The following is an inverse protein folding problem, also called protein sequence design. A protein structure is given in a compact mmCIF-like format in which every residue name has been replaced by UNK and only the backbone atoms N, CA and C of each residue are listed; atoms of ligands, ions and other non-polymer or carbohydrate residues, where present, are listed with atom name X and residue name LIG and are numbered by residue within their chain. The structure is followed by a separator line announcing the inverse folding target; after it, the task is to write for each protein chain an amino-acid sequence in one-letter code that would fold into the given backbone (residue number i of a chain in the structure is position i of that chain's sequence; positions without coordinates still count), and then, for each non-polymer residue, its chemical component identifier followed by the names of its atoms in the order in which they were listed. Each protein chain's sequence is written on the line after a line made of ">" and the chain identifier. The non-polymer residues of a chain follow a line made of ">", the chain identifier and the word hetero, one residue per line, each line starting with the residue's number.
data_IF_022036380074
#
_entry.id   IF_022036380074
#
_cell.length_a   1.000
_cell.length_b   1.000
_cell.length_c   1.000
_cell.angle_alpha   90.00
_cell.angle_beta   90.00
_cell.angle_gamma   90.00
#
_symmetry.space_group_name_H-M   'P 1'
#
loop_
_entity.id
_entity.type
_entity.pdbx_description
1 polymer ?
#
# COMPACT_ATOMS: atom_id res chain seq x y z
N UNK A 1 51.44 4.43 35.42
CA UNK A 1 50.14 5.28 35.28
C UNK A 1 49.72 5.45 33.79
N UNK A 2 50.14 6.45 32.62
CA UNK A 2 50.49 6.26 31.24
C UNK A 2 49.95 5.13 30.67
N UNK A 3 51.46 4.02 30.96
CA UNK A 3 51.20 2.66 29.98
C UNK A 3 49.45 2.03 30.23
N UNK A 4 49.32 1.91 31.79
CA UNK A 4 47.67 1.14 32.58
C UNK A 4 46.73 2.14 31.59
N UNK A 5 46.59 3.37 31.66
CA UNK A 5 45.38 4.36 31.04
C UNK A 5 45.72 3.61 29.78
N UNK A 6 46.73 3.70 28.83
CA UNK A 6 46.42 2.76 27.14
C UNK A 6 45.92 1.60 26.98
N UNK A 7 46.29 0.53 27.67
CA UNK A 7 45.97 -0.53 27.82
C UNK A 7 44.50 -0.54 28.37
N UNK A 8 44.18 -0.06 28.75
CA UNK A 8 42.47 -0.20 29.48
C UNK A 8 41.67 0.81 28.31
N UNK A 9 42.38 1.97 27.53
CA UNK A 9 41.65 2.47 26.52
C UNK A 9 41.58 1.78 25.52
N UNK A 10 42.59 0.90 25.03
CA UNK A 10 42.82 -0.01 23.93
C UNK A 10 41.44 -1.60 24.26
N UNK A 11 41.70 -2.33 25.38
CA UNK A 11 40.84 -3.02 25.64
C UNK A 11 39.21 -2.58 25.76
N UNK A 12 39.42 -1.29 25.86
CA UNK A 12 37.84 -0.62 26.29
C UNK A 12 37.02 -0.90 24.41
N UNK A 13 38.59 -0.29 24.05
CA UNK A 13 38.04 -0.40 22.43
C UNK A 13 38.02 -1.57 21.52
N UNK A 14 38.84 -2.36 21.93
CA UNK A 14 38.16 -4.07 21.74
C UNK A 14 37.30 -4.86 22.04
N UNK A 15 36.67 -4.21 23.34
CA UNK A 15 34.89 -4.57 23.77
C UNK A 15 34.29 -4.01 22.90
N UNK A 16 33.91 -2.32 22.79
CA UNK A 16 33.19 -1.80 21.96
C UNK A 16 33.44 -2.63 20.36
N UNK A 17 34.36 -2.35 19.87
CA UNK A 17 34.18 -3.11 18.45
C UNK A 17 33.48 -4.81 18.68
N UNK A 18 33.74 -5.69 20.01
CA UNK A 18 33.34 -7.10 19.81
C UNK A 18 31.82 -6.45 19.90
N UNK A 19 30.92 -6.23 20.93
CA UNK A 19 30.00 -5.47 21.04
C UNK A 19 29.20 -4.68 19.56
N UNK A 20 29.64 -4.52 19.18
CA UNK A 20 29.58 -3.55 17.85
C UNK A 20 29.27 -4.24 16.83
N UNK A 21 30.28 -5.83 16.84
CA UNK A 21 29.42 -6.57 15.93
C UNK A 21 28.95 -8.22 16.49
N UNK A 22 29.18 -8.07 17.55
CA UNK A 22 27.45 -9.46 17.86
C UNK A 22 26.26 -8.81 17.71
N UNK A 23 26.14 -7.21 18.10
CA UNK A 23 24.75 -6.34 17.75
C UNK A 23 24.54 -6.66 16.23
N UNK A 24 25.54 -6.30 15.57
CA UNK A 24 25.46 -6.86 13.50
C UNK A 24 24.74 -8.12 13.63
N UNK A 25 25.43 -9.15 14.06
CA UNK A 25 25.54 -10.35 14.01
C UNK A 25 23.85 -10.62 14.46
N UNK A 26 23.76 -10.31 15.58
CA UNK A 26 22.04 -10.41 15.92
C UNK A 26 21.13 -9.77 14.94
N UNK A 27 21.28 -8.70 15.17
CA UNK A 27 20.31 -7.91 13.39
C UNK A 27 20.28 -8.71 12.13
N UNK A 28 21.50 -9.01 11.73
CA UNK A 28 20.92 -9.99 10.54
C UNK A 28 20.61 -11.39 10.51
N UNK A 29 20.71 -11.92 11.63
CA UNK A 29 20.33 -13.11 12.30
C UNK A 29 18.83 -13.08 12.16
N UNK A 30 18.02 -11.87 12.92
CA UNK A 30 16.95 -11.45 12.96
C UNK A 30 16.66 -10.73 11.37
N UNK A 31 17.15 -11.17 10.46
CA UNK A 31 16.89 -10.60 8.99
C UNK A 31 16.44 -9.20 9.12
N UNK A 32 17.88 -8.08 9.57
CA UNK A 32 17.38 -6.62 9.33
C UNK A 32 18.91 -6.55 8.66
N UNK A 33 18.88 -5.45 7.41
CA UNK A 33 20.40 -5.61 6.54
C UNK A 33 20.72 -4.54 7.07
N UNK A 34 21.56 -4.75 8.05
CA UNK A 34 22.37 -3.69 8.82
C UNK A 34 23.16 -2.74 7.94
N UNK A 35 23.78 -3.47 7.23
CA UNK A 35 24.97 -2.66 5.75
C UNK A 35 24.04 -2.01 5.20
N UNK A 36 22.73 -2.19 4.68
CA UNK A 36 21.83 -1.19 3.61
C UNK A 36 21.50 -0.15 4.24
N UNK A 37 20.63 -0.56 5.51
CA UNK A 37 20.10 0.56 6.43
C UNK A 37 20.95 1.14 7.32
N UNK A 38 22.08 1.41 7.79
CA UNK A 38 23.17 1.70 8.97
C UNK A 38 22.26 1.03 10.17
N UNK A 39 23.17 0.94 11.30
CA UNK A 39 23.04 0.11 12.40
C UNK A 39 22.14 0.73 13.62
N UNK A 40 22.20 2.16 13.33
CA UNK A 40 21.16 2.92 14.07
C UNK A 40 20.08 2.75 13.41
N UNK A 41 19.36 2.75 12.17
CA UNK A 41 18.17 2.52 11.53
C UNK A 41 17.71 0.92 12.14
N UNK A 42 18.93 0.26 11.73
CA UNK A 42 18.59 -1.66 11.97
C UNK A 42 18.13 -1.60 13.08
N UNK A 43 18.44 -0.95 14.43
CA UNK A 43 18.20 -1.18 16.09
C UNK A 43 16.42 -0.33 15.96
N UNK A 44 16.49 0.74 15.47
CA UNK A 44 15.18 0.88 15.39
C UNK A 44 13.96 -0.16 14.42
N UNK A 45 14.75 -0.23 13.45
CA UNK A 45 13.51 -1.40 13.05
C UNK A 45 13.33 -2.54 13.87
N UNK A 46 14.74 -3.38 14.69
CA UNK A 46 14.29 -4.36 15.49
C UNK A 46 13.56 -3.74 16.35
N UNK A 47 13.74 -2.79 17.32
CA UNK A 47 12.61 -2.23 18.44
C UNK A 47 10.94 -2.39 17.69
N UNK A 48 10.51 -2.16 16.87
CA UNK A 48 9.30 -1.61 16.39
C UNK A 48 8.84 -3.26 15.75
N UNK A 49 9.79 -4.30 15.08
CA UNK A 49 9.56 -5.59 14.96
C UNK A 49 9.62 -6.18 16.69
N UNK A 50 9.92 -6.16 17.25
CA UNK A 50 9.96 -6.83 18.57
C UNK A 50 8.36 -6.15 19.48
N UNK A 51 8.13 -4.82 19.04
CA UNK A 51 6.86 -4.18 19.14
C UNK A 51 5.45 -4.95 18.55
N UNK A 52 5.85 -5.36 17.57
CA UNK A 52 4.95 -5.93 16.83
C UNK A 52 4.78 -7.98 17.11
N UNK A 53 5.95 -8.25 17.41
CA UNK A 53 6.08 -9.91 17.95
C UNK A 53 5.36 -9.92 19.70
N UNK A 54 5.23 -8.63 19.62
CA UNK A 54 4.40 -8.45 21.18
C UNK A 54 3.22 -8.11 21.60
N UNK A 55 2.72 -7.48 20.21
CA UNK A 55 1.31 -7.22 19.50
C UNK A 55 0.07 -8.04 19.65
N UNK A 56 -0.92 -7.99 20.38
CA UNK A 56 -2.22 -8.96 20.33
C UNK A 56 -2.67 -8.40 18.57
N UNK A 57 -2.89 -10.06 17.91
CA UNK A 57 -3.48 -10.21 16.12
C UNK A 57 -4.37 -9.65 15.99
N UNK A 58 -5.40 -8.92 16.90
CA UNK A 58 -6.08 -7.96 16.28
C UNK A 58 -5.80 -6.19 16.24
N UNK A 59 -4.84 -6.01 16.26
CA UNK A 59 -3.77 -4.74 16.54
C UNK A 59 -2.85 -5.00 15.71
N UNK A 60 -2.30 -5.70 15.16
CA UNK A 60 -1.65 -6.32 14.14
C UNK A 60 -2.26 -5.97 12.69
N UNK A 61 -3.22 -6.64 12.89
CA UNK A 61 -4.45 -6.60 11.71
C UNK A 61 -4.53 -4.83 11.13
N UNK A 62 -4.79 -4.30 12.43
CA UNK A 62 -5.14 -2.70 12.46
C UNK A 62 -3.91 -2.01 12.00
N UNK A 63 -2.57 -2.48 12.47
CA UNK A 63 -1.43 -1.51 11.90
C UNK A 63 -1.27 -1.72 9.94
N UNK A 64 -1.70 -3.14 9.40
CA UNK A 64 -1.59 -3.87 8.88
C UNK A 64 -2.28 -2.98 7.72
N UNK A 65 -3.61 -2.77 7.78
CA UNK A 65 -4.08 -2.15 7.11
C UNK A 65 -3.93 -0.74 7.16
N UNK A 66 -3.43 -0.53 8.19
CA UNK A 66 -3.04 1.27 8.20
C UNK A 66 -1.68 1.35 7.22
N UNK A 67 -0.97 0.62 6.72
CA UNK A 67 0.14 0.50 5.59
C UNK A 67 -0.43 0.44 4.56
N UNK A 68 -1.83 0.35 4.40
CA UNK A 68 -2.38 0.01 3.30
C UNK A 68 -2.03 -0.82 2.65
N UNK A 69 -2.13 -2.05 3.28
CA UNK A 69 -1.92 -3.54 2.66
C UNK A 69 -3.43 -4.15 3.06
N UNK A 70 -3.88 -4.98 1.81
CA UNK A 70 -5.31 -4.97 1.58
C UNK A 70 -5.63 -5.72 3.05
N UNK A 71 -6.94 -5.92 3.30
CA UNK A 71 -7.26 -6.56 4.42
C UNK A 71 -7.02 -7.89 4.06
N UNK A 72 -6.52 -9.33 4.83
CA UNK A 72 -6.44 -10.32 4.75
C UNK A 72 -7.02 -11.24 5.77
N UNK A 73 -8.73 -11.38 6.09
CA UNK A 73 -8.95 -11.89 7.16
C UNK A 73 -8.26 -13.87 7.84
N UNK A 74 -8.09 -14.22 6.88
CA UNK A 74 -7.40 -15.79 6.81
C UNK A 74 -5.86 -15.62 7.01
N UNK A 75 -5.32 -14.75 6.92
CA UNK A 75 -3.85 -14.65 7.16
C UNK A 75 -2.70 -14.40 8.31
N UNK A 76 -1.95 -15.79 8.65
CA UNK A 76 -1.35 -16.14 9.79
C UNK A 76 -0.90 -15.14 10.04
N UNK A 77 -0.94 -14.99 11.83
CA UNK A 77 0.03 -14.17 12.43
C UNK A 77 1.54 -14.04 12.29
N UNK A 78 2.44 -15.26 11.71
CA UNK A 78 3.54 -15.45 11.56
C UNK A 78 3.74 -14.64 10.10
N UNK A 79 2.79 -14.54 9.37
CA UNK A 79 2.81 -14.30 7.60
C UNK A 79 2.85 -12.98 7.77
N UNK A 80 2.15 -12.12 8.64
CA UNK A 80 1.19 -10.56 9.27
C UNK A 80 2.38 -9.92 9.54
N UNK A 81 3.52 -10.65 10.60
CA UNK A 81 4.25 -10.48 11.34
C UNK A 81 5.79 -10.11 10.16
N UNK A 82 5.66 -11.19 9.30
CA UNK A 82 6.96 -11.21 8.27
C UNK A 82 6.46 -10.02 7.29
N UNK A 83 5.30 -10.04 6.82
CA UNK A 83 4.98 -8.22 5.64
C UNK A 83 5.43 -7.41 6.52
N UNK A 84 4.87 -7.58 7.91
CA UNK A 84 4.92 -5.99 8.56
C UNK A 84 6.52 -5.57 8.58
N UNK A 85 7.00 -6.35 9.41
CA UNK A 85 8.78 -6.45 9.29
C UNK A 85 8.98 -5.64 7.54
N UNK A 86 8.79 -6.41 7.12
CA UNK A 86 9.37 -6.32 5.00
C UNK A 86 9.14 -5.07 5.02
N UNK A 87 7.89 -4.35 5.04
CA UNK A 87 6.93 -3.28 4.57
C UNK A 87 8.02 -2.14 5.09
N UNK A 88 8.41 -2.63 6.71
CA UNK A 88 9.27 -1.66 7.73
C UNK A 88 10.31 -1.41 7.21
N UNK A 89 11.57 -2.77 6.91
CA UNK A 89 12.84 -2.69 6.15
C UNK A 89 12.53 -1.81 5.11
N UNK A 90 11.79 -2.03 4.27
CA UNK A 90 11.30 -1.17 3.14
C UNK A 90 11.78 0.09 2.73
N UNK A 91 11.09 0.59 3.81
CA UNK A 91 10.34 1.65 4.27
C UNK A 91 11.38 2.23 4.49
N UNK A 92 12.61 2.01 5.13
CA UNK A 92 13.86 2.88 5.49
C UNK A 92 14.93 2.53 4.21
N UNK A 93 14.70 2.32 3.16
CA UNK A 93 15.54 1.96 2.18
C UNK A 93 15.79 3.33 1.02
N UNK A 94 16.54 3.68 0.27
CA UNK A 94 16.65 4.38 -0.74
C UNK A 94 15.98 4.09 -2.18
N UNK A 95 16.01 5.07 -3.06
CA UNK A 95 15.01 5.06 -4.43
C UNK A 95 16.32 3.73 -5.02
N UNK A 96 17.86 3.48 -4.95
CA UNK A 96 18.53 2.47 -5.62
C UNK A 96 18.14 1.38 -5.23
N UNK A 97 18.02 1.14 -3.53
CA UNK A 97 17.93 0.01 -2.68
C UNK A 97 16.51 -0.55 -3.29
N UNK A 98 15.44 0.12 -3.46
CA UNK A 98 14.30 -0.02 -3.71
C UNK A 98 13.94 -0.74 -5.29
N UNK A 99 14.88 -0.20 -5.87
CA UNK A 99 15.18 -0.35 -7.20
C UNK A 99 15.84 -2.29 -7.31
N UNK A 100 16.53 -2.18 -6.50
CA UNK A 100 17.69 -3.50 -6.69
C UNK A 100 16.55 -4.06 -6.37
N UNK A 101 15.65 -4.33 -5.05
CA UNK A 101 14.91 -5.06 -4.34
C UNK A 101 13.98 -5.71 -5.34
N UNK A 102 13.45 -3.82 -5.97
CA UNK A 102 12.41 -5.01 -7.14
C UNK A 102 12.96 -5.78 -8.55
N UNK A 103 13.98 -5.37 -8.78
CA UNK A 103 14.54 -6.30 -9.76
C UNK A 103 15.25 -7.89 -9.54
N UNK A 104 15.74 -7.83 -7.81
CA UNK A 104 15.79 -9.30 -7.33
C UNK A 104 14.32 -10.17 -7.36
N UNK A 105 12.96 -9.40 -7.48
CA UNK A 105 11.87 -9.62 -7.50
C UNK A 105 11.49 -10.11 -8.59
N UNK A 106 12.19 -9.75 -9.76
CA UNK A 106 11.83 -9.37 -11.06
C UNK A 106 10.25 -9.03 -11.63
N UNK A 107 10.35 -7.32 -10.60
CA UNK A 107 9.24 -6.40 -10.23
C UNK A 107 9.61 -5.46 -11.52
N UNK A 108 8.90 -4.31 -12.62
CA UNK A 108 9.40 -3.35 -12.91
C UNK A 108 9.48 -2.08 -12.13
N UNK A 109 10.54 -1.75 -12.37
CA UNK A 109 11.19 -0.57 -12.03
C UNK A 109 10.70 0.44 -13.15
N UNK A 110 10.46 0.55 -13.52
CA UNK A 110 9.59 1.71 -14.87
C UNK A 110 8.42 2.53 -14.43
N UNK A 111 7.92 3.09 -15.25
CA UNK A 111 6.11 3.77 -15.37
C UNK A 111 6.11 4.69 -14.47
N UNK A 112 7.14 5.83 -13.84
CA UNK A 112 6.79 6.84 -12.92
C UNK A 112 5.79 7.81 -13.75
N UNK A 113 5.01 8.42 -12.85
CA UNK A 113 4.59 9.90 -14.02
C UNK A 113 5.18 10.94 -14.27
N UNK A 114 5.24 11.37 -15.15
CA UNK A 114 5.61 12.95 -16.00
C UNK A 114 6.56 13.36 -15.16
N UNK A 115 7.99 13.40 -15.23
CA UNK A 115 8.99 14.16 -14.16
C UNK A 115 8.27 13.92 -13.01
N UNK A 116 8.98 12.66 -12.19
CA UNK A 116 8.83 11.67 -10.68
C UNK A 116 10.03 12.74 -10.49
N UNK A 117 8.98 12.86 -9.06
CA UNK A 117 9.89 13.61 -7.73
C UNK A 117 10.74 11.91 -7.23
N UNK A 118 11.52 12.50 -6.15
CA UNK A 118 12.07 11.01 -5.40
C UNK A 118 11.09 10.33 -4.65
N UNK A 119 10.34 11.17 -4.02
CA UNK A 119 9.42 10.44 -3.50
C UNK A 119 7.94 10.21 -4.26
N UNK A 120 7.76 10.02 -5.25
CA UNK A 120 7.08 9.62 -6.36
C UNK A 120 7.60 7.77 -6.52
N UNK A 121 9.08 7.83 -6.72
CA UNK A 121 9.44 6.31 -7.36
C UNK A 121 9.79 5.75 -6.05
N UNK A 122 9.98 6.32 -4.67
CA UNK A 122 9.68 5.71 -3.57
C UNK A 122 8.35 5.04 -3.37
N UNK A 123 7.27 5.67 -3.55
CA UNK A 123 6.08 4.89 -3.69
C UNK A 123 5.58 4.10 -4.63
N UNK A 124 6.13 4.29 -5.79
CA UNK A 124 5.82 3.52 -7.06
C UNK A 124 6.68 1.94 -6.49
N UNK A 125 8.01 2.26 -6.24
CA UNK A 125 8.51 1.40 -5.97
C UNK A 125 8.27 0.49 -4.81
N UNK A 126 7.77 0.83 -3.69
CA UNK A 126 6.97 0.45 -2.54
C UNK A 126 5.56 -0.32 -3.05
N UNK A 127 5.06 0.50 -3.45
CA UNK A 127 3.86 -0.23 -3.87
C UNK A 127 3.73 -1.28 -4.46
N UNK A 128 4.36 -1.86 -5.35
CA UNK A 128 5.16 -2.91 -6.37
C UNK A 128 5.48 -4.08 -5.52
N UNK A 129 6.63 -3.61 -4.46
CA UNK A 129 7.13 -4.53 -3.50
C UNK A 129 6.05 -5.30 -2.39
N UNK A 130 5.04 -3.72 -1.94
CA UNK A 130 3.90 -4.68 -1.23
C UNK A 130 2.90 -5.29 -1.57
N UNK A 131 2.68 -5.06 -3.17
CA UNK A 131 1.49 -6.07 -3.80
C UNK A 131 2.40 -7.29 -4.30
N UNK A 132 4.08 -7.62 -4.42
CA UNK A 132 4.44 -8.95 -4.30
C UNK A 132 4.54 -9.79 -3.38
N UNK A 133 4.26 -9.19 -2.06
CA UNK A 133 3.82 -9.86 -0.85
C UNK A 133 2.75 -10.75 -0.60
N UNK A 134 1.78 -10.00 -1.71
CA UNK A 134 0.25 -10.89 -1.13
C UNK A 134 -0.40 -10.89 -2.70
N UNK A 135 0.91 -11.71 -3.65
CA UNK A 135 0.80 -12.53 -4.74
C UNK A 135 0.02 -13.75 -4.37
N UNK A 136 0.68 -14.33 -4.12
CA UNK A 136 0.17 -15.92 -3.58
C UNK A 136 -1.18 -16.06 -3.16
N UNK A 137 -1.81 -14.91 -2.00
CA UNK A 137 -3.16 -15.38 -1.42
C UNK A 137 -4.18 -14.65 -2.42
N UNK A 138 -3.52 -13.26 -3.42
CA UNK A 138 -4.90 -12.73 -3.83
C UNK A 138 -5.05 -13.43 -5.16
N UNK A 139 -3.96 -14.12 -5.90
CA UNK A 139 -3.97 -14.61 -7.11
C UNK A 139 -5.09 -16.32 -6.69
N UNK A 140 -4.71 -16.78 -5.56
CA UNK A 140 -6.01 -17.55 -5.21
C UNK A 140 -7.31 -17.14 -5.35
N UNK A 141 -6.78 -16.22 -4.58
CA UNK A 141 -8.74 -15.57 -4.33
C UNK A 141 -8.81 -14.79 -5.75
N UNK A 142 -8.40 -15.17 -6.75
CA UNK A 142 -8.53 -14.99 -8.23
C UNK A 142 -7.95 -13.24 -9.01
N UNK A 143 -7.31 -12.45 -7.40
CA UNK A 143 -6.92 -11.01 -8.19
C UNK A 143 -5.97 -10.67 -8.62
N UNK A 144 -5.50 -10.48 -9.92
CA UNK A 144 -4.65 -10.73 -10.91
C UNK A 144 -3.62 -9.54 -10.06
N UNK A 145 -2.67 -9.68 -9.25
CA UNK A 145 -2.22 -8.11 -8.96
C UNK A 145 -1.32 -7.33 -9.73
N UNK A 146 -0.19 -8.21 -10.72
CA UNK A 146 0.55 -7.50 -11.53
C UNK A 146 -0.29 -7.40 -12.78
N UNK A 147 -1.00 -7.34 -12.79
CA UNK A 147 -2.52 -6.99 -14.10
C UNK A 147 -3.11 -5.33 -13.92
N UNK A 148 -3.01 -5.32 -12.83
CA UNK A 148 -4.02 -4.06 -12.02
C UNK A 148 -2.77 -2.93 -12.40
N UNK A 149 -3.71 -1.59 -12.25
CA UNK A 149 -3.52 -0.30 -12.48
C UNK A 149 -2.15 0.22 -11.23
N UNK A 150 -2.88 -0.42 -10.11
CA UNK A 150 -2.03 -0.15 -8.62
C UNK A 150 -2.13 -0.63 -7.71
N UNK A 151 -1.47 -0.23 -6.63
CA UNK A 151 -1.56 -0.87 -5.39
C UNK A 151 -3.07 -0.14 -4.32
N UNK A 152 -3.70 0.68 -4.65
CA UNK A 152 -4.95 1.04 -4.70
C UNK A 152 -5.97 0.57 -5.30
N UNK A 153 -5.71 0.44 -6.07
CA UNK A 153 -6.61 -0.29 -7.51
C UNK A 153 -6.88 -1.93 -6.69
N UNK A 154 -6.15 -2.44 -5.91
CA UNK A 154 -6.05 -4.52 -5.33
C UNK A 154 -6.78 -4.15 -4.04
N UNK A 155 -6.73 -3.18 -3.30
CA UNK A 155 -7.11 -2.77 -2.19
C UNK A 155 -8.24 -2.51 -2.05
N UNK A 156 -8.84 -1.61 -2.98
CA UNK A 156 -10.41 -1.29 -3.97
C UNK A 156 -10.89 -2.79 -3.94
N UNK A 157 -10.62 -3.35 -4.70
CA UNK A 157 -10.99 -4.72 -4.98
C UNK A 157 -11.46 -5.52 -3.88
N UNK A 158 -9.84 -5.96 -2.76
CA UNK A 158 -10.12 -6.59 -1.92
C UNK A 158 -11.19 -6.50 -0.83
N UNK A 159 -11.75 -4.46 -0.53
CA UNK A 159 -12.37 -4.20 0.38
C UNK A 159 -13.69 -4.27 -0.69
N UNK A 160 -13.68 -3.91 -1.43
CA UNK A 160 -15.31 -4.65 -1.82
C UNK A 160 -16.03 -5.80 -1.84
N UNK A 161 -15.00 -6.38 -2.64
CA UNK A 161 -15.14 -7.85 -2.54
C UNK A 161 -15.39 -8.24 -1.38
N UNK A 162 -14.73 -8.04 0.04
CA UNK A 162 -14.86 -8.45 1.53
C UNK A 162 -16.67 -7.76 1.98
N UNK A 163 -16.26 -6.37 1.68
CA UNK A 163 -18.29 -6.26 1.88
C UNK A 163 -19.41 -6.66 0.99
N UNK A 164 -19.12 -6.98 -0.12
CA UNK A 164 -20.37 -8.07 -0.72
C UNK A 164 -20.12 -9.66 0.12
N UNK A 165 -19.05 -10.18 0.50
CA UNK A 165 -19.09 -11.26 1.03
C UNK A 165 -19.79 -10.74 2.23
N UNK A 166 -20.11 -10.13 3.14
CA UNK A 166 -19.96 -9.66 4.33
C UNK A 166 -21.71 -9.65 4.40
N UNK A 167 -22.31 -9.21 2.76
CA UNK A 167 -23.22 -8.14 2.54
C UNK A 167 -24.85 -9.30 3.20
N UNK A 168 -25.69 -8.83 2.89
CA UNK A 168 -27.01 -9.74 3.02
C UNK A 168 -27.08 -9.96 1.55
N UNK A 169 -27.82 -10.94 0.55
CA UNK A 169 -28.58 -11.85 -0.50
C UNK A 169 -28.90 -10.72 -1.03
N UNK A 170 -30.04 -9.30 -0.63
CA UNK A 170 -30.86 -8.34 -0.93
C UNK A 170 -29.62 -7.01 -1.58
N UNK A 171 -28.74 -6.87 -0.09
CA UNK A 171 -27.55 -5.67 -1.11
C UNK A 171 -27.16 -6.05 -1.82
N UNK A 172 -26.00 -7.58 -2.33
CA UNK A 172 -25.36 -8.14 -3.37
C UNK A 172 -26.65 -7.78 -4.33
N UNK A 173 -27.58 -8.59 -4.58
CA UNK A 173 -28.58 -8.30 -6.07
C UNK A 173 -28.71 -6.80 -5.92
N UNK A 174 -28.76 -5.71 -5.11
CA UNK A 174 -28.96 -4.70 -5.43
C UNK A 174 -28.12 -4.06 -5.87
N UNK A 175 -27.03 -4.11 -5.74
CA UNK A 175 -25.52 -3.73 -6.34
C UNK A 175 -25.48 -4.45 -7.62
N UNK A 176 -25.84 -5.50 -7.98
CA UNK A 176 -25.80 -6.62 -9.11
C UNK A 176 -27.07 -5.48 -10.12
N UNK A 177 -27.89 -5.51 -9.92
CA UNK A 177 -29.10 -4.56 -10.54
C UNK A 177 -28.51 -2.98 -11.32
N UNK A 178 -27.60 -2.19 -9.93
CA UNK A 178 -27.29 -1.38 -10.16
C UNK A 178 -26.33 -1.62 -11.74
N UNK A 179 -25.47 -2.42 -11.87
CA UNK A 179 -24.88 -2.63 -13.26
C UNK A 179 -25.52 -3.17 -14.23
N UNK A 180 -27.18 -3.45 -14.22
CA UNK A 180 -28.08 -3.39 -15.02
C UNK A 180 -28.42 -4.82 -15.52
N UNK A 181 -27.90 -5.78 -14.39
CA UNK A 181 -27.50 -7.48 -14.37
C UNK A 181 -29.28 -7.80 -13.60
N UNK A 182 -29.73 -8.63 -14.58
CA UNK A 182 -31.14 -9.32 -13.26
C UNK A 182 -30.18 -10.55 -12.50
N UNK A 183 -30.70 -10.19 -11.69
CA UNK A 183 -30.28 -11.73 -10.73
C UNK A 183 -30.79 -12.44 -10.51
N UNK A 184 -32.34 -12.66 -10.99
CA UNK A 184 -33.26 -13.60 -10.35
C UNK A 184 -33.16 -15.45 -10.63
N UNK A 185 -31.99 -15.32 -11.32
CA UNK A 185 -31.49 -16.47 -11.74
C UNK A 185 -30.30 -17.22 -10.69
N UNK A 186 -29.57 -16.25 -9.90
CA UNK A 186 -28.65 -16.44 -9.56
C UNK A 186 -28.56 -16.27 -7.59
N UNK A 187 -27.69 -17.15 -7.60
CA UNK A 187 -27.05 -17.37 -5.88
C UNK A 187 -26.22 -16.34 -5.30
N UNK A 188 -26.09 -15.95 -4.01
CA UNK A 188 -24.91 -14.90 -3.77
C UNK A 188 -23.77 -14.93 -4.29
N UNK A 189 -23.40 -16.21 -4.61
CA UNK A 189 -21.97 -16.42 -5.06
C UNK A 189 -21.62 -16.12 -6.44
N UNK A 190 -22.62 -16.72 -6.87
CA UNK A 190 -22.67 -16.41 -8.64
C UNK A 190 -22.70 -14.98 -8.67
N UNK A 191 -23.48 -13.55 -8.03
CA UNK A 191 -23.69 -12.63 -8.35
C UNK A 191 -21.58 -11.91 -7.73
N UNK A 192 -21.85 -12.66 -6.82
CA UNK A 192 -20.10 -11.81 -5.97
C UNK A 192 -18.77 -12.28 -7.10
N UNK A 193 -19.29 -13.84 -8.01
CA UNK A 193 -18.06 -14.05 -8.58
C UNK A 193 -18.36 -13.34 -9.89
N UNK A 194 -19.37 -12.52 -10.07
CA UNK A 194 -19.27 -11.63 -11.43
C UNK A 194 -19.16 -10.21 -11.26
N UNK A 195 -19.60 -9.73 -10.04
CA UNK A 195 -18.80 -8.57 -9.13
C UNK A 195 -17.32 -8.08 -9.49
N UNK A 196 -16.84 -9.06 -8.86
CA UNK A 196 -15.75 -9.54 -9.04
C UNK A 196 -14.91 -9.62 -10.22
N UNK A 197 -15.41 -10.24 -10.92
CA UNK A 197 -14.70 -10.02 -12.88
C UNK A 197 -14.92 -8.63 -13.12
N UNK A 198 -15.79 -7.53 -12.88
CA UNK A 198 -16.08 -6.56 -13.02
C UNK A 198 -15.39 -5.51 -12.94
N UNK A 199 -15.50 -6.00 -11.61
CA UNK A 199 -14.00 -4.69 -10.62
C UNK A 199 -12.69 -5.14 -11.17
N UNK A 200 -12.12 -6.11 -11.30
CA UNK A 200 -11.14 -6.76 -11.66
C UNK A 200 -10.45 -5.72 -13.14
N UNK A 201 -11.78 -5.81 -14.03
CA UNK A 201 -11.77 -5.33 -15.30
C UNK A 201 -11.49 -3.68 -15.31
N UNK A 202 -12.02 -3.23 -14.21
CA UNK A 202 -12.26 -1.57 -14.36
C UNK A 202 -10.78 -1.11 -13.64
N UNK A 203 -9.76 -2.01 -13.29
CA UNK A 203 -8.91 -1.60 -12.61
C UNK A 203 -7.47 -2.43 -13.45
N UNK A 204 -8.27 -3.35 -14.40
CA UNK A 204 -7.06 -3.49 -15.67
C UNK A 204 -6.23 -2.44 -16.26
N UNK A 205 -4.84 -2.88 -16.17
CA UNK A 205 -4.20 -1.89 -17.69
C UNK A 205 -4.67 -1.86 -18.58
N UNK A 206 -4.77 -0.71 -19.07
CA UNK A 206 -5.53 -0.81 -20.73
C UNK A 206 -4.95 -1.99 -21.59
N UNK A 207 -3.63 -2.34 -21.47
CA UNK A 207 -2.92 -3.21 -22.31
C UNK A 207 -2.99 -4.43 -22.01
N UNK A 208 -3.86 -4.69 -20.40
CA UNK A 208 -4.05 -6.02 -19.95
C UNK A 208 -5.46 -6.58 -20.19
N UNK A 209 -6.30 -5.13 -20.07
CA UNK A 209 -8.05 -4.83 -20.22
C UNK A 209 -7.65 -5.84 -22.28
N UNK A 210 -7.19 -5.51 -22.71
CA UNK A 210 -7.30 -5.54 -24.43
C UNK A 210 -6.80 -7.34 -24.79
N UNK A 211 -6.09 -7.51 -23.70
CA UNK A 211 -5.42 -8.99 -23.43
C UNK A 211 -6.96 -9.86 -23.49
N UNK A 212 -7.46 -9.50 -22.34
CA UNK A 212 -8.50 -10.36 -21.72
C UNK A 212 -9.48 -9.91 -22.80
N UNK A 213 -9.82 -9.42 -23.65
CA UNK A 213 -10.51 -9.08 -24.98
C UNK A 213 -10.39 -9.79 -25.29
N UNK A 214 -9.29 -9.71 -26.33
CA UNK A 214 -8.66 -10.99 -27.49
C UNK A 214 -8.96 -11.83 -26.69
N UNK A 215 -8.36 -12.25 -26.10
CA UNK A 215 -8.74 -13.77 -25.15
C UNK A 215 -10.70 -14.27 -25.42
N UNK A 216 -11.36 -13.45 -24.85
CA UNK A 216 -12.92 -13.85 -25.59
C UNK A 216 -13.09 -13.31 -26.63
N UNK A 217 -12.53 -12.99 -27.53
CA UNK A 217 -12.94 -13.05 -29.20
C UNK A 217 -13.15 -11.89 -29.40
N UNK A 218 -13.17 -10.19 -28.21
CA UNK A 218 -13.72 -9.47 -28.53
C UNK A 218 -12.58 -8.91 -29.06
N UNK A 219 -13.14 -7.50 -30.15
CA UNK A 219 -12.14 -6.36 -30.83
C UNK A 219 -11.60 -5.52 -29.58
N UNK A 220 -10.13 -5.22 -29.17
CA UNK A 220 -9.14 -4.71 -29.06
C UNK A 220 -9.43 -3.09 -29.42
N UNK A 221 -10.14 -3.00 -30.08
CA UNK A 221 -9.81 -1.66 -30.64
C UNK A 221 -11.56 -0.96 -29.78
N UNK A 222 -11.04 -0.05 -29.13
CA UNK A 222 -12.07 1.06 -27.75
C UNK A 222 -11.19 1.95 -27.07
N UNK A 223 -12.09 2.54 -26.56
CA UNK A 223 -11.72 2.99 -25.14
C UNK A 223 -11.95 1.68 -24.23
N UNK A 224 -11.60 2.24 -22.62
CA UNK A 224 -11.21 0.56 -21.40
C UNK A 224 -12.95 0.72 -21.39
N UNK A 225 -13.77 1.99 -21.28
CA UNK A 225 -15.06 1.69 -21.22
C UNK A 225 -15.92 0.59 -22.25
N UNK A 226 -15.73 1.05 -23.06
CA UNK A 226 -16.74 -0.28 -24.49
C UNK A 226 -15.71 -1.21 -23.98
N UNK A 227 -14.57 -1.10 -23.99
CA UNK A 227 -14.33 -2.66 -23.92
C UNK A 227 -14.82 -3.66 -22.31
N UNK A 228 -14.90 -2.58 -21.83
CA UNK A 228 -15.19 -3.46 -20.12
C UNK A 228 -17.20 -4.01 -20.12
N UNK A 229 -17.62 -3.28 -21.04
CA UNK A 229 -19.09 -2.74 -21.78
C UNK A 229 -18.97 -4.67 -22.38
N UNK A 230 -18.19 -4.60 -23.30
CA UNK A 230 -18.45 -5.83 -24.19
C UNK A 230 -17.84 -6.56 -23.55
N UNK A 231 -17.12 -6.68 -22.28
CA UNK A 231 -16.19 -8.19 -21.62
C UNK A 231 -17.67 -8.49 -21.01
N UNK A 232 -18.53 -7.97 -20.16
CA UNK A 232 -19.67 -7.38 -19.43
C UNK A 232 -20.81 -8.69 -20.33
N UNK A 233 -20.89 -7.63 -21.31
CA UNK A 233 -22.26 -8.74 -22.02
C UNK A 233 -22.10 -10.00 -23.01
N UNK A 234 -20.49 -10.23 -23.15
CA UNK A 234 -19.84 -11.82 -23.82
C UNK A 234 -20.17 -12.71 -22.36
N UNK A 235 -19.67 -12.42 -21.17
CA UNK A 235 -18.75 -13.07 -20.09
C UNK A 235 -20.04 -13.00 -19.50
N UNK A 236 -20.76 -12.24 -18.77
CA UNK A 236 -21.57 -12.31 -17.43
C UNK A 236 -22.77 -12.51 -18.34
N UNK A 237 -23.17 -12.74 -19.81
CA UNK A 237 -24.17 -13.43 -20.54
C UNK A 237 -25.43 -12.70 -20.68
N UNK A 238 -25.39 -10.80 -21.03
CA UNK A 238 -26.67 -10.26 -21.45
C UNK A 238 -27.03 -10.92 -22.80
N UNK A 239 -26.96 -12.00 -23.27
CA UNK A 239 -28.18 -12.63 -24.52
C UNK A 239 -28.92 -11.90 -24.33
N UNK A 240 -29.57 -11.15 -24.92
CA UNK A 240 -30.91 -10.40 -24.97
C UNK A 240 -31.58 -9.08 -24.70
N UNK A 241 -30.43 -7.97 -24.83
CA UNK A 241 -30.76 -6.95 -24.25
C UNK A 241 -30.20 -5.92 -25.54
N UNK A 242 -29.61 -6.16 -26.23
CA UNK A 242 -29.01 -5.47 -27.45
C UNK A 242 -29.90 -3.71 -27.85
N UNK A 243 -31.41 -4.03 -28.22
CA UNK A 243 -32.02 -3.11 -28.64
C UNK A 243 -32.08 -1.80 -27.76
N UNK A 244 -32.58 -2.53 -26.62
CA UNK A 244 -33.15 -1.34 -25.48
C UNK A 244 -32.10 -1.32 -24.55
N UNK A 245 -31.02 -1.24 -24.82
CA UNK A 245 -29.56 -0.63 -23.62
C UNK A 245 -29.34 0.28 -24.53
N UNK A 246 -29.02 0.54 -26.18
CA UNK A 246 -28.60 1.14 -26.83
C UNK A 246 -28.97 2.44 -26.58
N UNK A 247 -29.51 3.47 -25.40
CA UNK A 247 -29.71 4.67 -24.60
C UNK A 247 -29.38 4.58 -23.49
N UNK A 248 -29.04 4.11 -22.62
CA UNK A 248 -28.63 3.79 -21.31
C UNK A 248 -27.82 3.43 -20.46
N UNK A 249 -26.84 3.21 -21.52
CA UNK A 249 -25.50 2.73 -21.15
C UNK A 249 -24.55 4.23 -20.95
N UNK A 250 -25.16 4.62 -21.72
CA UNK A 250 -24.13 5.94 -22.12
C UNK A 250 -23.84 7.57 -21.21
N UNK A 251 -24.67 6.84 -19.94
CA UNK A 251 -24.23 7.76 -18.90
C UNK A 251 -24.25 7.05 -17.38
N UNK A 252 -23.44 6.13 -17.35
CA UNK A 252 -22.44 5.49 -16.28
C UNK A 252 -21.09 6.00 -16.58
N UNK A 253 -20.83 7.49 -16.42
CA UNK A 253 -19.58 8.22 -16.59
C UNK A 253 -19.27 8.08 -15.27
N UNK A 254 -17.89 7.59 -15.06
CA UNK A 254 -16.76 7.39 -14.00
C UNK A 254 -17.19 8.57 -12.25
N UNK A 255 -18.20 9.18 -12.86
CA UNK A 255 -19.20 10.17 -11.47
C UNK A 255 -20.49 8.90 -11.12
N UNK A 256 -21.28 8.40 -11.87
CA UNK A 256 -21.87 7.69 -11.67
C UNK A 256 -21.46 6.19 -10.54
N UNK A 257 -20.18 5.86 -11.12
CA UNK A 257 -19.94 4.96 -9.94
C UNK A 257 -18.99 5.79 -8.89
N UNK A 258 -18.44 6.51 -8.82
CA UNK A 258 -18.16 7.68 -7.16
C UNK A 258 -18.97 8.06 -6.94
N UNK A 259 -20.42 7.76 -7.34
CA UNK A 259 -21.75 7.69 -5.75
C UNK A 259 -21.88 6.95 -5.41
N UNK A 260 -21.36 5.54 -5.53
CA UNK A 260 -21.49 4.45 -4.96
C UNK A 260 -20.31 4.94 -3.49
N UNK A 261 -18.96 5.48 -4.14
CA UNK A 261 -17.97 5.85 -3.28
C UNK A 261 -18.17 6.91 -1.92
N UNK A 262 -19.44 7.78 -2.85
CA UNK A 262 -19.93 8.98 -2.10
C UNK A 262 -21.46 8.69 -1.32
N UNK A 263 -22.21 8.41 -1.55
CA UNK A 263 -23.37 8.24 -0.71
C UNK A 263 -23.43 7.09 0.34
N UNK A 264 -22.19 6.45 0.70
CA UNK A 264 -22.08 5.94 1.68
C UNK A 264 -21.48 6.91 3.11
N UNK A 265 -22.09 7.62 2.93
CA UNK A 265 -21.73 8.44 4.42
C UNK A 265 -22.35 7.74 5.29
N UNK A 266 -21.52 6.72 5.72
CA UNK A 266 -21.63 6.00 7.52
C UNK A 266 -20.90 7.46 8.41
N UNK A 267 -20.86 7.56 9.68
CA UNK A 267 -21.22 8.61 10.28
C UNK A 267 -19.18 9.11 9.90
N UNK A 268 -18.90 10.00 10.89
CA UNK A 268 -17.69 10.49 10.23
C UNK A 268 -16.64 9.58 11.25
N UNK A 269 -15.75 9.32 10.31
CA UNK A 269 -14.50 8.53 11.29
C UNK A 269 -14.30 8.60 12.37
N UNK A 270 -14.30 7.09 13.16
CA UNK A 270 -13.63 7.28 14.13
C UNK A 270 -12.58 8.35 14.75
N UNK A 271 -12.82 8.81 15.91
CA UNK A 271 -11.76 10.02 15.95
C UNK A 271 -10.02 9.56 15.72
N UNK A 272 -9.35 10.21 15.09
CA UNK A 272 -8.25 9.92 14.66
C UNK A 272 -7.39 9.87 16.72
N UNK A 273 -6.80 8.57 16.29
CA UNK A 273 -5.54 8.46 17.26
C UNK A 273 -4.99 9.71 18.38
N UNK A 274 -5.24 9.57 19.54
CA UNK A 274 -4.55 10.89 19.98
C UNK A 274 -3.33 11.02 19.60
N UNK A 275 -2.59 10.31 19.11
CA UNK A 275 -1.14 10.29 18.41
C UNK A 275 -1.62 11.37 17.17
N UNK A 276 -1.77 10.49 16.09
CA UNK A 276 -2.34 11.08 15.04
C UNK A 276 -2.55 12.84 14.92
N UNK A 277 -3.55 12.79 16.38
CA UNK A 277 -3.75 14.10 16.36
C UNK A 277 -2.72 15.33 16.96
N UNK A 278 -1.96 15.17 17.64
CA UNK A 278 -0.43 15.61 18.24
C UNK A 278 0.17 15.81 16.91
N UNK A 279 0.69 14.21 15.89
CA UNK A 279 1.89 14.96 14.95
C UNK A 279 0.68 15.34 13.70
N UNK A 280 -0.11 16.24 13.48
CA UNK A 280 -0.89 16.69 12.46
C UNK A 280 -0.37 18.23 13.51
N UNK A 281 -0.44 18.20 14.78
CA UNK A 281 -0.47 19.61 15.27
C UNK A 281 1.01 20.19 15.09
N UNK A 282 1.78 19.20 15.88
CA UNK A 282 3.41 19.40 15.90
C UNK A 282 3.94 19.48 14.40
N UNK A 283 3.10 19.22 13.04
CA UNK A 283 3.28 19.62 12.01
C UNK A 283 2.53 21.20 11.40
N UNK A 284 2.34 21.79 12.44
CA UNK A 284 1.19 23.08 11.99
C UNK A 284 0.18 22.34 10.63
N UNK A 285 -0.64 21.38 10.46
CA UNK A 285 -1.50 21.04 10.33
C UNK A 285 -2.84 21.00 10.59
N UNK A 286 -4.14 21.22 10.69
CA UNK A 286 -5.06 20.54 10.82
C UNK A 286 -5.87 18.81 10.80
N UNK A 287 -6.56 19.05 11.54
CA UNK A 287 -6.68 17.50 11.30
C UNK A 287 -7.69 16.77 9.86
N UNK A 288 -8.28 18.11 9.45
CA UNK A 288 -8.58 17.92 8.05
C UNK A 288 -7.96 18.13 7.13
N UNK A 289 -6.30 18.40 7.17
CA UNK A 289 -5.45 18.83 6.15
C UNK A 289 -6.10 17.90 5.21
N UNK A 290 -5.34 18.51 4.15
CA UNK A 290 -5.46 17.67 2.63
C UNK A 290 -4.40 17.14 2.25
N UNK A 291 -4.23 16.13 1.39
CA UNK A 291 -2.71 15.41 1.21
C UNK A 291 -1.60 16.56 0.33
N UNK A 292 -1.96 17.56 -0.18
CA UNK A 292 -1.43 18.44 -0.79
C UNK A 292 -0.70 19.71 0.41
N UNK A 293 -1.13 19.58 1.03
CA UNK A 293 -0.52 20.62 2.44
C UNK A 293 0.39 19.69 3.56
N UNK A 294 -0.30 17.81 3.66
CA UNK A 294 0.92 17.21 4.07
C UNK A 294 2.33 17.46 3.40
N UNK A 295 1.96 17.27 2.10
CA UNK A 295 3.46 16.91 0.97
C UNK A 295 4.17 18.27 1.40
N UNK A 296 2.97 19.54 1.01
CA UNK A 296 3.80 20.63 1.34
C UNK A 296 4.84 21.09 2.39
N UNK A 297 4.37 20.19 3.25
CA UNK A 297 4.45 20.85 4.44
C UNK A 297 5.64 19.81 4.93
N UNK A 298 5.80 18.62 4.27
CA UNK A 298 6.74 17.40 4.39
C UNK A 298 7.91 18.47 3.38
N UNK A 299 7.88 18.74 2.25
CA UNK A 299 8.99 19.47 1.92
C UNK A 299 9.64 20.71 2.45
N UNK A 300 8.50 21.50 3.02
CA UNK A 300 9.35 22.40 3.71
C UNK A 300 10.44 22.82 4.75
N UNK A 301 9.88 21.21 5.31
CA UNK A 301 10.68 20.30 6.49
C UNK A 301 11.79 19.80 5.69
N UNK A 302 11.68 19.07 4.78
CA UNK A 302 13.09 18.49 4.37
C UNK A 302 13.60 19.24 3.72
N UNK A 303 13.34 20.77 3.17
CA UNK A 303 14.28 21.93 2.97
C UNK A 303 14.77 22.86 4.16
N UNK A 304 14.03 22.67 5.13
CA UNK A 304 14.56 23.06 6.99
C UNK A 304 15.63 22.15 7.53
N UNK A 305 15.26 21.61 7.20
CA UNK A 305 15.95 20.40 7.56
C UNK A 305 17.79 19.46 6.80
N UNK A 306 17.49 20.18 5.45
CA UNK A 306 18.36 19.47 4.63
C UNK A 306 20.08 19.83 5.44
N UNK A 307 20.80 19.14 4.97
CA UNK A 307 22.44 19.10 5.44
C UNK A 307 22.96 20.25 5.28
N UNK A 308 22.61 20.74 3.42
CA UNK A 308 23.33 22.04 3.40
C UNK A 308 22.86 23.20 4.00
N UNK A 309 21.78 23.50 4.80
CA UNK A 309 21.19 24.13 5.52
C UNK A 309 21.58 24.85 6.79
N UNK A 310 22.25 23.18 7.77
CA UNK A 310 22.44 22.84 9.09
C UNK A 310 23.96 22.44 9.03
N UNK A 311 24.61 23.03 8.80
CA UNK A 311 26.27 22.14 9.19
C UNK A 311 26.64 21.85 10.48
N UNK A 312 27.06 21.16 10.95
CA UNK A 312 28.06 20.53 11.96
C UNK A 312 27.00 19.78 12.92
N UNK A 313 27.16 20.12 14.14
CA UNK A 313 26.22 19.50 15.05
C UNK A 313 24.59 20.21 15.39
N UNK A 314 24.03 20.84 14.47
CA UNK A 314 22.87 20.96 14.06
C UNK A 314 22.22 20.61 13.20
N UNK A 315 23.27 19.46 12.38
CA UNK A 315 22.81 18.35 11.27
C UNK A 315 22.04 17.16 11.93
N UNK A 316 22.75 16.42 13.00
CA UNK A 316 22.54 15.35 13.41
C UNK A 316 21.23 15.47 14.21
N UNK A 317 20.81 17.26 15.27
CA UNK A 317 19.50 17.38 15.62
C UNK A 317 18.73 17.41 14.60
N UNK A 318 18.66 18.05 13.56
CA UNK A 318 18.11 18.31 12.22
C UNK A 318 17.43 17.32 11.62
N UNK A 319 18.38 16.55 11.56
CA UNK A 319 18.42 14.71 10.77
C UNK A 319 17.70 14.09 12.25
N UNK A 320 17.41 13.78 12.99
CA UNK A 320 16.87 13.29 14.27
C UNK A 320 15.78 13.64 14.66
N UNK A 321 15.44 15.21 14.34
CA UNK A 321 13.79 15.67 14.70
C UNK A 321 13.57 15.50 12.83
N UNK A 322 13.86 15.45 12.24
CA UNK A 322 13.47 15.22 10.97
C UNK A 322 13.07 13.68 10.79
N UNK A 323 13.55 12.69 11.06
CA UNK A 323 13.57 11.12 11.59
C UNK A 323 12.37 10.94 12.32
N UNK A 324 12.48 11.70 13.57
CA UNK A 324 11.10 11.41 14.46
C UNK A 324 9.94 12.08 13.89
N UNK A 325 9.70 12.89 13.44
CA UNK A 325 8.50 13.22 12.17
C UNK A 325 8.33 12.56 11.03
N UNK A 326 9.32 12.46 10.59
CA UNK A 326 9.07 10.98 9.67
C UNK A 326 8.09 9.52 10.24
N UNK A 327 9.02 9.09 11.32
CA UNK A 327 8.70 7.80 11.30
C UNK A 327 7.43 8.23 12.74
N UNK A 328 6.71 9.23 12.97
CA UNK A 328 5.41 9.50 13.38
C UNK A 328 4.32 9.35 12.44
N UNK A 329 4.78 10.40 11.17
CA UNK A 329 4.11 10.20 9.74
C UNK A 329 4.35 8.66 9.08
N UNK A 330 5.11 8.42 9.27
CA UNK A 330 5.57 6.85 8.44
C UNK A 330 4.53 5.43 8.39
N UNK A 331 3.98 5.70 9.41
CA UNK A 331 2.38 5.07 9.05
C UNK A 331 1.60 5.79 7.98
N UNK A 332 1.49 6.81 7.84
CA UNK A 332 0.40 7.17 6.94
C UNK A 332 1.53 7.71 5.50
N UNK A 333 1.96 7.47 5.24
CA UNK A 333 2.79 7.83 3.69
C UNK A 333 1.77 6.63 2.78
N UNK A 334 1.59 5.66 3.83
CA UNK A 334 0.40 4.83 2.16
C UNK A 334 -0.61 5.07 2.16
N UNK A 335 -0.95 5.91 3.44
CA UNK A 335 -2.74 6.47 3.22
C UNK A 335 -2.86 7.27 3.06
N UNK A 336 -2.32 8.21 2.41
CA UNK A 336 -2.25 9.43 1.22
C UNK A 336 -2.24 9.31 0.07
N UNK A 337 -2.91 8.55 -0.87
CA UNK A 337 -3.09 8.22 -2.16
C UNK A 337 -3.94 9.32 -2.43
#
# INVERSE_FOLDING_TARGET
>A
MLKMHAERAEKKEMIDALHSWLVTEMLELKGIPVETVGREVAMGIFTEVERYESMPSSLLQAEYATLGMPSEPNLEEKELLRRLKQVLIWSQFSVDNLVKECEERELSTGGFPSRPSEADKIQVLMDRLILSLGVDGWEKQGIPVYRLTSLEAAIVIVEELGRLEGAKQADVSAAYRLLGLPPEALDKAAMISRLKHYLVWQELRPAELRKECVKHGISAMGDPEELIAQLVLKILGLKMLLPVIGRHLTHLTGHDFSHLRDRVSCPPASVPSAKVASAFRELGLELSASHEQVRKTYRRLALQYHPDKNPGLQQEQALKKFQTLLARIGGMFLLLG
#
